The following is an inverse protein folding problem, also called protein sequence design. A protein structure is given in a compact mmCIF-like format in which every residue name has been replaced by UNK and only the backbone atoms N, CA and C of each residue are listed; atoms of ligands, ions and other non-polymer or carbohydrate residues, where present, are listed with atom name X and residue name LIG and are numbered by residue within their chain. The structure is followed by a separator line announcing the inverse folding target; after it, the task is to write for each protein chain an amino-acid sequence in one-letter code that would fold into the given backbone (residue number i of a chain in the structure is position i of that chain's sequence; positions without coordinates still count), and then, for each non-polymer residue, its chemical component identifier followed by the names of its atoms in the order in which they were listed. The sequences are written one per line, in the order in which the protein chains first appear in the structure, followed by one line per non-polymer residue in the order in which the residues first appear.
data_IF_073470323123
#
_entry.id   IF_073470323123
#
_cell.length_a   1.000
_cell.length_b   1.000
_cell.length_c   1.000
_cell.angle_alpha   90.00
_cell.angle_beta   90.00
_cell.angle_gamma   90.00
#
_symmetry.space_group_name_H-M   'P 1'
#
loop_
_entity.id
_entity.type
_entity.pdbx_description
1 polymer ?
#
# COMPACT_ATOMS: atom_id res chain seq x y z
N UNK A 1 -17.38 -10.21 43.02
CA UNK A 1 -17.49 -9.78 41.75
C UNK A 1 -17.37 -8.21 41.36
N UNK A 2 -17.67 -7.42 42.23
CA UNK A 2 -17.12 -6.47 41.91
C UNK A 2 -15.45 -6.01 42.58
N UNK A 3 -14.89 -6.55 43.22
CA UNK A 3 -13.66 -6.54 43.25
C UNK A 3 -12.41 -6.86 42.13
N UNK A 4 -13.19 -7.71 41.77
CA UNK A 4 -13.05 -8.96 40.64
C UNK A 4 -12.95 -8.05 39.16
N UNK A 5 -13.78 -7.25 38.89
CA UNK A 5 -14.36 -6.17 37.81
C UNK A 5 -13.35 -4.78 38.26
N UNK A 6 -13.17 -4.39 39.63
CA UNK A 6 -12.04 -3.42 39.78
C UNK A 6 -10.54 -3.60 39.81
N UNK A 7 -9.99 -5.11 39.84
CA UNK A 7 -9.01 -5.42 39.52
C UNK A 7 -8.61 -5.51 38.48
N UNK A 8 -9.71 -5.90 37.18
CA UNK A 8 -9.32 -6.29 36.09
C UNK A 8 -9.22 -4.46 35.21
N UNK A 9 -10.17 -3.62 35.97
CA UNK A 9 -10.13 -2.38 35.08
C UNK A 9 -8.75 -1.68 35.43
N UNK A 10 -8.34 -1.69 36.63
CA UNK A 10 -6.92 -1.04 37.32
C UNK A 10 -5.69 -1.83 36.48
N UNK A 11 -6.16 -2.93 35.94
CA UNK A 11 -5.04 -3.68 35.19
C UNK A 11 -4.76 -3.01 33.94
N UNK A 12 -6.20 -2.72 33.21
CA UNK A 12 -6.44 -2.47 31.91
C UNK A 12 -5.94 -0.91 32.06
N UNK A 13 -6.29 0.24 32.96
CA UNK A 13 -5.78 1.52 32.96
C UNK A 13 -4.28 1.40 33.64
N UNK A 14 -3.68 0.26 34.07
CA UNK A 14 -2.30 0.25 33.78
C UNK A 14 -1.59 0.18 32.77
N UNK A 15 -2.03 -0.71 31.86
CA UNK A 15 -1.13 -1.31 30.43
C UNK A 15 -1.97 -0.27 29.51
N UNK A 16 -2.94 0.82 29.56
CA UNK A 16 -2.90 1.79 28.87
C UNK A 16 -2.19 2.93 29.23
N UNK A 17 -2.05 3.29 30.50
CA UNK A 17 -0.86 3.68 30.96
C UNK A 17 0.55 3.73 30.86
N UNK A 18 0.95 2.63 30.53
CA UNK A 18 2.05 2.11 30.56
C UNK A 18 2.64 2.17 28.45
N UNK A 19 1.11 2.11 28.01
CA UNK A 19 1.37 2.17 26.70
C UNK A 19 1.46 3.64 26.37
N UNK A 20 0.90 4.40 26.96
CA UNK A 20 0.64 5.89 27.09
C UNK A 20 2.44 6.60 27.29
N UNK A 21 2.63 6.24 28.49
CA UNK A 21 4.14 6.28 28.98
C UNK A 21 4.95 6.11 27.42
N UNK A 22 4.94 4.79 27.11
CA UNK A 22 6.00 4.42 25.92
C UNK A 22 5.75 5.23 24.51
N UNK A 23 4.80 5.71 24.38
CA UNK A 23 4.62 6.73 23.23
C UNK A 23 4.95 8.46 23.31
N UNK A 24 5.99 8.50 24.88
CA UNK A 24 6.95 9.58 25.03
C UNK A 24 8.14 9.39 24.90
N UNK A 25 8.81 8.11 24.73
CA UNK A 25 9.83 7.76 24.90
C UNK A 25 10.19 7.44 23.44
N UNK A 26 10.98 8.14 22.65
CA UNK A 26 12.10 7.60 22.07
C UNK A 26 11.99 7.58 20.50
N UNK A 27 13.10 8.12 19.33
CA UNK A 27 12.99 8.39 18.24
C UNK A 27 12.83 6.95 17.27
N UNK A 28 12.73 5.64 17.96
CA UNK A 28 12.63 4.60 17.26
C UNK A 28 11.39 3.79 17.90
N UNK A 29 9.95 4.00 17.75
CA UNK A 29 8.94 3.18 17.61
C UNK A 29 8.71 2.00 17.25
N UNK A 30 9.88 0.80 17.64
CA UNK A 30 9.67 -0.14 16.61
C UNK A 30 8.76 -1.22 17.00
N UNK A 31 7.06 -0.54 17.79
CA UNK A 31 5.74 -1.17 17.94
C UNK A 31 4.98 -1.52 16.55
N UNK A 32 4.46 -2.80 16.18
CA UNK A 32 3.49 -2.27 15.06
C UNK A 32 2.02 -2.59 16.30
N UNK A 33 1.09 -2.23 15.76
CA UNK A 33 -0.21 -2.35 16.21
C UNK A 33 -0.98 -2.74 15.19
N UNK A 34 -1.75 -3.54 16.01
CA UNK A 34 -2.91 -4.26 14.90
C UNK A 34 -4.21 -3.26 15.50
N UNK A 35 -4.58 -3.40 13.67
CA UNK A 35 -6.02 -2.32 14.05
C UNK A 35 -7.18 -3.03 13.82
N UNK A 36 -8.05 -3.30 15.05
CA UNK A 36 -9.44 -4.21 15.45
C UNK A 36 -10.82 -4.04 14.03
N UNK A 37 -10.17 -3.02 13.57
CA UNK A 37 -11.84 -2.78 12.39
C UNK A 37 -11.22 -1.88 11.32
N UNK A 38 -11.79 -1.61 10.35
CA UNK A 38 -11.89 -0.87 9.27
C UNK A 38 -12.06 0.65 9.57
N UNK A 39 -13.25 0.94 10.27
CA UNK A 39 -13.17 2.39 10.86
C UNK A 39 -11.96 2.68 11.11
N UNK A 40 -10.92 2.23 12.83
CA UNK A 40 -9.88 2.17 13.12
C UNK A 40 -8.99 2.51 12.07
N UNK A 41 -9.02 1.59 10.75
CA UNK A 41 -7.94 1.88 10.37
C UNK A 41 -7.99 3.35 9.07
N UNK A 42 -8.93 2.90 8.48
CA UNK A 42 -9.67 4.64 8.07
C UNK A 42 -9.63 5.16 8.67
N UNK A 43 -9.70 5.71 9.92
CA UNK A 43 -9.69 7.40 10.42
C UNK A 43 -7.97 7.67 10.66
N UNK A 44 -7.20 6.22 11.01
CA UNK A 44 -6.12 6.55 11.12
C UNK A 44 -4.96 7.04 9.63
N UNK A 45 -5.55 6.32 8.27
CA UNK A 45 -5.25 6.77 6.92
C UNK A 45 -5.89 8.46 7.10
N UNK A 46 -6.84 8.34 7.55
CA UNK A 46 -7.51 9.80 7.20
C UNK A 46 -7.12 10.86 8.23
N UNK A 47 -6.26 10.47 9.39
CA UNK A 47 -5.51 11.46 10.12
C UNK A 47 -4.39 11.70 9.22
N UNK A 48 -3.63 10.40 8.96
CA UNK A 48 -1.95 10.23 8.83
C UNK A 48 -1.85 11.13 7.12
N UNK A 49 -3.03 11.20 5.92
CA UNK A 49 -3.11 11.77 5.23
C UNK A 49 -3.23 13.32 5.33
N UNK A 50 -4.34 13.97 6.28
CA UNK A 50 -4.07 15.13 6.52
C UNK A 50 -3.13 15.84 7.52
N UNK A 51 -2.19 15.16 8.40
CA UNK A 51 -1.44 15.42 9.01
C UNK A 51 -0.16 15.38 8.56
N UNK A 52 0.27 14.73 6.71
CA UNK A 52 1.37 14.74 6.21
C UNK A 52 2.17 16.21 6.08
N UNK A 53 3.35 16.14 6.19
CA UNK A 53 4.03 17.94 5.33
C UNK A 53 5.01 17.88 4.46
N UNK A 54 5.62 16.31 4.01
CA UNK A 54 6.35 16.59 3.30
C UNK A 54 5.86 15.53 1.37
N UNK A 55 5.33 14.39 2.48
CA UNK A 55 4.78 12.98 1.24
C UNK A 55 3.94 12.41 1.38
N UNK A 56 2.51 11.78 0.70
CA UNK A 56 1.98 10.81 1.03
C UNK A 56 2.10 9.78 -0.29
N UNK A 57 2.40 8.54 0.30
CA UNK A 57 2.23 7.42 -0.46
C UNK A 57 1.50 6.24 -0.24
N UNK A 58 0.90 6.15 -1.43
CA UNK A 58 -0.63 5.40 -1.04
C UNK A 58 -1.11 4.49 -2.15
N UNK A 59 -1.21 3.06 -1.65
CA UNK A 59 -1.97 2.18 -2.71
C UNK A 59 -3.18 1.69 -2.30
N UNK A 60 -4.22 1.99 -3.11
CA UNK A 60 -5.47 2.03 -2.48
C UNK A 60 -6.42 0.93 -3.54
N UNK A 61 -7.45 0.46 -3.06
CA UNK A 61 -8.11 -0.29 -4.28
C UNK A 61 -9.58 0.86 -4.39
N UNK A 62 -10.31 1.15 -5.12
CA UNK A 62 -11.74 1.27 -5.80
C UNK A 62 -12.46 1.31 -4.43
N UNK A 63 -12.69 -0.21 -4.01
CA UNK A 63 -13.63 -0.62 -2.77
C UNK A 63 -13.63 0.15 -1.84
N UNK A 64 -12.43 0.65 -1.58
CA UNK A 64 -11.67 1.13 -0.10
C UNK A 64 -11.53 2.78 -0.61
N UNK A 65 -11.51 3.26 -1.53
CA UNK A 65 -11.38 5.14 -1.63
C UNK A 65 -13.34 5.52 -1.69
N UNK A 66 -13.43 5.87 -0.22
CA UNK A 66 -14.64 6.77 0.10
C UNK A 66 -14.49 8.40 -0.03
N UNK A 67 -15.77 8.86 -0.36
CA UNK A 67 -15.46 10.71 -0.65
C UNK A 67 -14.32 11.32 0.45
N UNK A 68 -14.30 10.79 1.67
CA UNK A 68 -13.73 11.72 2.76
C UNK A 68 -11.97 10.96 2.33
N UNK A 69 -11.64 9.97 1.80
CA UNK A 69 -10.95 9.82 2.02
C UNK A 69 -9.92 10.58 0.52
N UNK A 70 -10.70 10.30 -0.41
CA UNK A 70 -10.46 10.87 -1.77
C UNK A 70 -10.55 12.67 -1.35
N UNK A 71 -11.52 13.36 -0.92
CA UNK A 71 -11.53 14.60 -0.47
C UNK A 71 -9.82 14.94 0.28
N UNK A 72 -9.45 14.10 1.00
CA UNK A 72 -8.43 14.30 1.70
C UNK A 72 -7.04 13.99 0.95
N UNK A 73 -7.06 13.39 -0.42
CA UNK A 73 -5.95 12.96 -1.14
C UNK A 73 -6.09 14.21 -1.88
N UNK A 74 -7.44 14.71 -2.74
CA UNK A 74 -7.49 15.90 -3.42
C UNK A 74 -6.65 17.18 -2.67
N UNK A 75 -7.06 17.44 -1.90
CA UNK A 75 -6.54 18.29 -0.68
C UNK A 75 -4.82 18.06 -0.87
N UNK A 76 -4.36 17.44 -0.39
CA UNK A 76 -2.69 16.86 -0.34
C UNK A 76 -2.29 16.67 -1.38
N UNK A 77 -3.09 16.74 -2.98
CA UNK A 77 -1.90 16.76 -3.83
C UNK A 77 -2.12 18.13 -4.26
N UNK A 78 -3.06 19.21 -3.98
CA UNK A 78 -2.66 20.93 -3.82
C UNK A 78 -1.70 21.28 -3.40
N UNK A 79 -1.41 20.98 -2.04
CA UNK A 79 -0.43 21.04 -0.83
C UNK A 79 0.67 21.20 -0.97
N UNK A 80 1.31 19.87 -1.22
CA UNK A 80 2.37 18.85 -1.21
C UNK A 80 2.36 18.66 -2.73
N UNK A 81 4.04 18.60 -2.87
CA UNK A 81 4.79 17.88 -4.17
C UNK A 81 4.73 16.76 -3.97
N UNK A 82 4.94 15.99 -3.54
CA UNK A 82 5.66 14.34 -3.03
C UNK A 82 3.43 14.04 -2.65
N UNK A 83 3.21 13.57 -3.85
CA UNK A 83 2.18 12.99 -3.45
C UNK A 83 1.93 11.54 -4.64
N UNK A 84 1.72 10.73 -4.36
CA UNK A 84 1.89 9.59 -5.13
C UNK A 84 0.64 8.36 -4.72
N UNK A 85 -0.15 8.36 -6.09
CA UNK A 85 -1.54 7.62 -5.60
C UNK A 85 -1.65 6.48 -6.55
N UNK A 86 -1.14 4.97 -6.20
CA UNK A 86 -1.78 3.90 -7.24
C UNK A 86 -3.13 3.21 -6.33
N UNK A 87 -3.33 3.48 -7.94
CA UNK A 87 -4.62 3.38 -7.78
C UNK A 87 -5.46 1.73 -8.91
N UNK A 88 -5.95 0.93 -7.98
CA UNK A 88 -6.93 -0.27 -8.82
C UNK A 88 -7.62 -0.17 -8.53
N UNK A 89 -8.66 -0.43 -9.97
CA UNK A 89 -9.77 -0.56 -10.80
C UNK A 89 -10.07 -1.45 -11.32
N UNK A 90 -10.55 -3.50 -10.48
CA UNK A 90 -10.50 -4.23 -11.47
C UNK A 90 -11.70 -4.11 -12.14
N UNK A 91 -12.95 -3.48 -11.80
CA UNK A 91 -14.04 -3.04 -12.29
C UNK A 91 -14.10 -1.93 -13.80
N UNK A 92 -13.26 -1.54 -13.58
CA UNK A 92 -12.77 -0.30 -14.40
C UNK A 92 -14.11 1.22 -14.48
N UNK A 93 -14.85 0.89 -13.25
CA UNK A 93 -16.64 1.95 -13.04
C UNK A 93 -15.77 2.84 -12.00
N UNK A 94 -14.91 3.35 -11.03
CA UNK A 94 -15.11 4.01 -10.70
C UNK A 94 -14.24 5.41 -11.06
N UNK A 95 -15.44 6.50 -11.05
CA UNK A 95 -14.48 7.57 -11.13
C UNK A 95 -14.41 8.92 -10.36
N UNK A 96 -12.97 9.29 -10.27
CA UNK A 96 -12.37 9.59 -9.41
C UNK A 96 -11.64 11.29 -9.63
N UNK A 97 -11.64 11.90 -8.38
CA UNK A 97 -11.68 13.34 -8.48
C UNK A 97 -10.08 13.67 -8.60
N UNK A 98 -8.95 12.84 -8.29
CA UNK A 98 -7.79 12.94 -7.61
C UNK A 98 -7.48 13.10 -9.11
N UNK A 99 -6.74 14.55 -9.73
CA UNK A 99 -5.95 14.72 -10.22
C UNK A 99 -4.61 13.92 -11.70
N UNK A 100 -3.95 13.75 -10.28
CA UNK A 100 -2.83 12.98 -10.65
C UNK A 100 -2.79 11.68 -9.67
N UNK A 101 -3.02 10.12 -10.59
CA UNK A 101 -2.77 8.67 -10.28
C UNK A 101 -2.27 7.98 -11.28
N UNK A 102 -1.58 7.01 -10.42
CA UNK A 102 -1.48 5.78 -11.18
C UNK A 102 -1.88 4.85 -11.83
N UNK A 103 -3.21 4.50 -12.40
CA UNK A 103 -3.50 2.83 -12.95
C UNK A 103 -2.82 1.83 -13.19
N UNK A 104 -2.90 1.18 -12.02
CA UNK A 104 -2.11 0.17 -12.17
C UNK A 104 -2.39 -1.08 -13.48
N UNK A 105 -2.94 -1.30 -13.76
CA UNK A 105 -3.48 -2.27 -15.19
C UNK A 105 -3.63 -3.11 -15.30
N UNK A 106 -3.11 -4.18 -13.85
CA UNK A 106 -3.02 -5.69 -13.55
C UNK A 106 -3.47 -5.72 -12.50
N UNK A 107 -5.18 -5.56 -12.49
CA UNK A 107 -5.93 -5.40 -11.13
C UNK A 107 -6.26 -6.83 -11.07
N UNK A 108 -6.65 -7.29 -12.09
CA UNK A 108 -7.13 -8.94 -12.09
C UNK A 108 -6.45 -9.71 -11.94
N UNK A 109 -5.23 -9.67 -12.34
CA UNK A 109 -3.49 -10.42 -12.17
C UNK A 109 -3.46 -10.85 -10.67
N UNK A 110 -3.49 -9.47 -9.88
CA UNK A 110 -3.64 -9.05 -8.67
C UNK A 110 -4.57 -9.65 -7.41
N UNK A 111 -5.54 -9.51 -8.01
CA UNK A 111 -6.78 -10.23 -7.09
C UNK A 111 -6.64 -12.00 -7.50
N UNK A 112 -6.39 -12.82 -8.41
CA UNK A 112 -6.27 -13.99 -8.47
C UNK A 112 -4.85 -14.59 -7.74
N UNK A 113 -4.01 -13.53 -7.63
CA UNK A 113 -2.53 -13.66 -7.40
C UNK A 113 -2.09 -13.39 -5.42
N UNK A 114 -3.00 -12.97 -5.10
CA UNK A 114 -3.19 -12.57 -3.49
C UNK A 114 -4.67 -12.85 -3.05
N UNK A 115 -5.74 -13.19 -4.00
CA UNK A 115 -7.18 -13.28 -3.58
C UNK A 115 -7.87 -12.48 -2.24
N UNK A 116 -7.31 -10.85 -2.48
CA UNK A 116 -7.68 -9.97 -1.55
C UNK A 116 -6.87 -9.08 -2.31
N UNK A 117 -7.67 -7.70 -1.65
CA UNK A 117 -7.18 -6.18 -2.05
C UNK A 117 -6.55 -5.65 -0.79
N UNK A 118 -6.09 -4.52 -0.76
CA UNK A 118 -5.14 -4.16 0.42
C UNK A 118 -5.12 -2.28 -0.27
N UNK A 119 -4.79 -1.78 1.08
CA UNK A 119 -4.80 -0.61 1.42
C UNK A 119 -3.04 -0.42 1.33
N UNK A 120 -1.67 0.27 1.55
CA UNK A 120 -1.26 0.35 1.78
C UNK A 120 -0.82 2.06 1.58
N UNK A 121 -0.37 3.03 2.85
CA UNK A 121 0.40 4.05 3.24
C UNK A 121 1.50 4.02 4.19
N UNK A 122 2.24 5.11 2.81
CA UNK A 122 3.06 6.09 3.51
C UNK A 122 3.32 7.30 4.22
N UNK A 123 3.28 8.06 5.28
CA UNK A 123 3.58 9.43 5.17
C UNK A 123 4.90 10.10 5.84
N UNK A 124 5.47 10.68 5.39
CA UNK A 124 6.94 11.56 5.48
C UNK A 124 8.25 10.65 6.02
N UNK A 125 8.09 9.43 5.53
CA UNK A 125 9.11 8.29 5.72
C UNK A 125 8.86 8.23 7.57
N UNK A 126 8.24 8.55 8.15
CA UNK A 126 7.57 8.21 9.59
C UNK A 126 6.69 7.31 10.05
N UNK A 127 5.83 6.97 9.37
CA UNK A 127 4.57 6.15 9.63
C UNK A 127 4.18 5.63 8.19
N UNK A 128 3.48 4.12 8.32
CA UNK A 128 2.70 3.60 7.56
C UNK A 128 1.87 2.69 8.25
N UNK A 129 0.71 2.49 7.23
CA UNK A 129 -0.40 1.40 7.92
C UNK A 129 -0.60 0.43 6.29
N UNK A 130 -1.03 -0.79 7.05
CA UNK A 130 -1.40 -1.33 5.86
C UNK A 130 -2.91 -2.42 6.12
N UNK A 131 -3.69 -2.37 5.33
CA UNK A 131 -4.76 -3.20 5.40
C UNK A 131 -5.48 -4.09 4.51
N UNK A 132 -5.25 -5.12 4.80
CA UNK A 132 -5.96 -5.90 3.59
C UNK A 132 -7.49 -6.66 3.74
N UNK A 133 -7.51 -6.92 2.46
CA UNK A 133 -9.39 -7.39 2.63
C UNK A 133 -9.27 -8.44 1.96
N UNK A 134 -10.75 -9.37 2.30
CA UNK A 134 -10.63 -10.78 1.84
C UNK A 134 -12.38 -10.47 1.41
N UNK A 135 -12.65 -10.60 0.06
CA UNK A 135 -13.99 -10.02 -0.43
C UNK A 135 -14.64 -8.76 0.05
N UNK A 136 -15.27 -8.69 0.80
CA UNK A 136 -15.61 -7.09 1.48
C UNK A 136 -15.18 -6.80 2.85
N UNK A 137 -14.71 -7.63 3.44
CA UNK A 137 -14.07 -7.52 4.86
C UNK A 137 -13.02 -7.62 4.87
N UNK A 138 -12.22 -6.60 5.79
CA UNK A 138 -11.10 -6.10 6.58
C UNK A 138 -10.51 -7.43 7.13
N UNK A 139 -9.50 -7.87 6.66
CA UNK A 139 -8.92 -9.27 7.21
C UNK A 139 -8.03 -9.22 8.53
N UNK A 140 -6.70 -7.60 8.12
CA UNK A 140 -6.06 -7.86 8.89
C UNK A 140 -5.51 -6.54 8.88
N UNK A 141 -5.64 -5.37 10.08
CA UNK A 141 -4.58 -3.86 9.50
C UNK A 141 -3.54 -3.39 10.82
N UNK A 142 -2.38 -2.85 10.16
CA UNK A 142 -1.09 -2.77 10.92
C UNK A 142 -0.80 -0.99 10.80
N UNK A 143 -0.81 -0.89 11.87
CA UNK A 143 -0.31 0.91 12.06
C UNK A 143 1.17 0.86 12.27
N UNK A 144 2.21 1.02 11.52
CA UNK A 144 3.79 1.06 12.57
C UNK A 144 4.43 2.55 12.34
N UNK A 145 5.33 2.63 13.22
CA UNK A 145 6.20 4.05 13.28
C UNK A 145 7.54 3.34 13.09
N UNK A 146 7.89 1.76 12.63
CA UNK A 146 9.43 1.46 12.62
C UNK A 146 9.53 1.95 11.27
N UNK A 147 10.98 2.87 11.26
CA UNK A 147 11.69 3.19 10.15
C UNK A 147 11.71 2.15 9.01
N UNK A 148 12.33 0.57 9.47
CA UNK A 148 12.47 -0.11 8.24
C UNK A 148 11.52 -0.73 7.53
N UNK A 149 9.98 -0.48 8.07
CA UNK A 149 8.81 -0.76 7.60
C UNK A 149 8.05 0.09 6.58
N UNK A 150 8.36 1.06 7.25
CA UNK A 150 8.00 2.54 6.10
C UNK A 150 9.02 2.60 4.99
N UNK A 151 10.06 2.49 5.34
CA UNK A 151 10.89 2.40 3.99
C UNK A 151 10.62 1.40 2.98
N UNK A 152 10.12 0.34 3.38
CA UNK A 152 9.58 -0.74 2.73
C UNK A 152 8.03 -0.05 1.99
N UNK A 153 7.01 0.17 2.84
CA UNK A 153 6.35 0.61 2.30
C UNK A 153 6.20 1.67 1.18
N UNK A 154 7.37 2.54 1.69
CA UNK A 154 7.78 3.37 0.49
C UNK A 154 8.21 2.87 -0.49
N UNK A 155 9.18 2.30 -0.99
CA UNK A 155 9.19 1.15 -1.52
C UNK A 155 8.76 0.47 -2.41
N UNK A 156 7.93 0.08 -2.04
CA UNK A 156 6.87 -0.62 -2.51
C UNK A 156 6.42 0.26 -3.63
N UNK A 157 5.47 1.18 -2.96
CA UNK A 157 4.91 2.28 -3.50
C UNK A 157 5.47 2.83 -4.63
N UNK A 158 6.66 3.04 -4.54
CA UNK A 158 7.63 3.88 -5.37
C UNK A 158 8.33 2.95 -6.48
N UNK A 159 8.02 1.76 -6.48
CA UNK A 159 8.29 0.37 -7.67
C UNK A 159 7.26 0.56 -8.58
N UNK A 160 6.23 0.55 -7.78
CA UNK A 160 4.52 -0.07 -8.65
C UNK A 160 4.51 1.49 -9.51
N UNK A 161 5.01 2.65 -8.77
CA UNK A 161 4.93 3.82 -9.21
C UNK A 161 5.69 4.12 -10.60
N UNK A 162 7.21 3.52 -10.64
CA UNK A 162 7.83 3.39 -11.65
C UNK A 162 7.76 2.45 -12.90
N UNK A 163 7.32 0.96 -12.51
CA UNK A 163 6.53 0.13 -13.18
C UNK A 163 5.69 0.62 -14.37
N UNK A 164 4.26 1.52 -13.15
CA UNK A 164 3.70 1.99 -14.35
C UNK A 164 3.71 3.06 -15.42
N UNK A 165 4.45 3.73 -14.58
CA UNK A 165 5.34 5.06 -15.57
C UNK A 165 5.81 4.83 -16.76
N UNK A 166 6.87 3.16 -16.76
CA UNK A 166 7.36 2.88 -17.17
C UNK A 166 6.36 2.05 -18.40
N UNK A 167 5.60 0.95 -18.00
CA UNK A 167 4.21 0.58 -19.04
C UNK A 167 3.66 1.46 -19.75
N UNK A 168 3.37 3.06 -19.49
CA UNK A 168 2.54 3.96 -20.05
C UNK A 168 3.69 4.82 -21.09
N UNK A 169 4.77 4.33 -20.87
CA UNK A 169 5.45 4.96 -22.08
C UNK A 169 6.38 3.69 -23.09
N UNK A 170 6.19 2.71 -22.89
CA UNK A 170 6.39 1.91 -23.95
C UNK A 170 5.65 1.56 -25.51
N UNK A 171 6.51 1.91 -26.55
CA UNK A 171 5.63 1.39 -27.51
C UNK A 171 4.98 0.75 -28.10
N UNK A 172 3.99 0.58 -28.52
CA UNK A 172 3.25 -0.68 -28.84
C UNK A 172 4.03 -1.82 -29.32
N UNK A 173 5.09 -1.85 -29.87
CA UNK A 173 6.21 -3.26 -30.21
C UNK A 173 6.32 -3.90 -28.99
N UNK A 174 6.58 -3.15 -28.01
CA UNK A 174 6.47 -3.46 -26.84
C UNK A 174 5.93 -4.79 -26.42
N UNK A 175 4.47 -4.89 -26.79
CA UNK A 175 3.60 -6.08 -26.37
C UNK A 175 3.72 -7.18 -27.55
N UNK A 176 5.13 -7.17 -29.05
CA UNK A 176 5.45 -8.11 -29.62
C UNK A 176 6.28 -8.90 -28.77
N UNK A 177 7.11 -8.09 -27.81
CA UNK A 177 7.94 -8.66 -27.29
C UNK A 177 7.80 -9.66 -26.02
N UNK A 178 6.58 -8.20 -24.94
CA UNK A 178 6.33 -8.82 -23.73
C UNK A 178 5.08 -9.35 -23.63
N UNK A 179 4.11 -9.97 -24.66
CA UNK A 179 2.85 -10.51 -24.91
C UNK A 179 2.04 -9.05 -24.92
N UNK A 180 0.55 -9.62 -25.13
CA UNK A 180 -0.39 -8.83 -25.32
C UNK A 180 -0.68 -8.18 -23.90
N UNK A 181 -0.58 -8.86 -22.70
CA UNK A 181 -0.78 -8.04 -21.91
C UNK A 181 0.29 -7.92 -20.88
N UNK A 182 1.22 -7.93 -21.06
CA UNK A 182 2.60 -7.57 -20.73
C UNK A 182 3.02 -8.92 -20.17
N UNK A 183 2.83 -10.12 -19.96
CA UNK A 183 3.12 -11.05 -19.10
C UNK A 183 4.82 -11.10 -18.89
N UNK A 184 5.54 -11.24 -19.50
CA UNK A 184 6.51 -11.11 -20.20
C UNK A 184 7.49 -10.30 -19.18
N UNK A 185 6.72 -8.82 -18.74
CA UNK A 185 7.48 -8.20 -17.59
C UNK A 185 6.93 -8.77 -16.35
N UNK A 186 5.80 -9.34 -16.34
CA UNK A 186 5.64 -9.90 -14.95
C UNK A 186 5.96 -10.93 -14.46
N UNK A 187 6.15 -11.96 -15.13
CA UNK A 187 7.07 -13.28 -14.73
C UNK A 187 8.80 -13.34 -14.78
N UNK A 188 8.85 -12.50 -13.38
CA UNK A 188 9.87 -12.07 -12.75
C UNK A 188 10.63 -13.23 -12.17
N UNK A 189 10.79 -14.80 -11.90
CA UNK A 189 11.32 -15.97 -12.08
C UNK A 189 11.63 -16.95 -13.13
N UNK A 190 11.67 -15.88 -14.47
CA UNK A 190 12.07 -16.22 -15.31
C UNK A 190 12.90 -15.47 -16.26
N UNK A 191 13.98 -15.48 -14.75
CA UNK A 191 15.41 -14.44 -15.16
C UNK A 191 16.13 -14.49 -16.56
N UNK A 192 15.96 -15.86 -17.58
CA UNK A 192 16.52 -16.50 -18.12
C UNK A 192 15.79 -17.02 -19.55
N UNK A 193 14.70 -16.49 -19.24
CA UNK A 193 13.51 -16.52 -20.66
C UNK A 193 13.46 -15.77 -21.42
N UNK A 194 12.66 -16.58 -22.56
CA UNK A 194 12.37 -15.26 -23.70
C UNK A 194 12.20 -13.99 -24.17
N UNK A 195 12.11 -13.33 -22.44
CA UNK A 195 11.82 -11.60 -22.89
C UNK A 195 12.84 -11.41 -22.20
N UNK A 196 14.03 -11.96 -21.69
CA UNK A 196 15.33 -11.49 -21.47
C UNK A 196 16.16 -11.15 -21.99
N UNK A 197 16.66 -9.72 -22.25
CA UNK A 197 17.49 -9.39 -23.72
C UNK A 197 19.17 -9.40 -22.88
N UNK A 198 18.61 -10.03 -21.68
CA UNK A 198 20.68 -9.91 -21.24
C UNK A 198 20.97 -11.63 -21.46
N UNK A 199 20.09 -12.46 -21.94
CA UNK A 199 20.14 -13.69 -22.26
C UNK A 199 21.74 -14.25 -23.04
N UNK A 200 22.25 -14.29 -22.60
CA UNK A 200 23.94 -15.03 -23.37
C UNK A 200 23.31 -15.74 -24.93
N UNK A 201 23.46 -15.30 -26.13
CA UNK A 201 23.45 -15.66 -27.33
C UNK A 201 24.49 -16.50 -27.36
N UNK A 202 23.93 -17.71 -27.31
CA UNK A 202 24.58 -19.17 -27.43
C UNK A 202 24.37 -20.32 -26.88
N UNK A 203 23.49 -20.11 -25.69
CA UNK A 203 23.34 -21.77 -24.75
C UNK A 203 22.09 -22.26 -25.91
N UNK A 204 22.51 -23.08 -26.66
CA UNK A 204 21.83 -23.99 -27.60
C UNK A 204 20.97 -24.95 -26.16
N UNK A 205 20.10 -24.84 -25.87
CA UNK A 205 19.16 -26.57 -25.60
C UNK A 205 19.95 -27.82 -26.56
N UNK A 206 21.29 -28.13 -25.93
CA UNK A 206 21.19 -29.49 -25.79
C UNK A 206 20.37 -30.30 -25.01
N UNK A 207 19.27 -31.02 -25.46
CA UNK A 207 18.29 -31.72 -24.72
C UNK A 207 18.93 -33.45 -24.65
#
# INVERSE_FOLDING_TARGET
LAELLRGEMDRGLRNLALAAEGLVCGQNDERIWHLGSWESARSRCLRMIREAREQVMLQIWADELDEELEDAIVRRQAELEKVVVIFYDAAQRYETRIPDLYCHGFEQDKLREWKGRWLLLETDGQEMIYAGFSREQMTEAIYTRNFHMTLLACECIRHDAYCTRLRMQLPPEAREVFGDDMEGIRDVFDVHGKYNANRPQGQKEDA
#
